data_IF_056390439211
#
_entry.id   IF_056390439211
#
_cell.length_a   1.000
_cell.length_b   1.000
_cell.length_c   1.000
_cell.angle_alpha   90.00
_cell.angle_beta   90.00
_cell.angle_gamma   90.00
#
_symmetry.space_group_name_H-M   'P 1'
#
loop_
_entity.id
_entity.type
_entity.pdbx_description
1 polymer ?
2 water ?
#
# COMPACT_ATOMS: atom_id res chain seq x y z
N UNK A 4 -1.56 4.64 16.69
CA UNK A 4 -1.76 5.03 15.30
C UNK A 4 -1.28 3.93 14.36
N UNK A 5 -2.20 3.38 13.55
CA UNK A 5 -1.80 2.33 12.60
C UNK A 5 -0.77 2.84 11.60
N UNK A 6 0.17 1.98 11.25
CA UNK A 6 1.26 2.34 10.36
C UNK A 6 1.35 1.33 9.23
N UNK A 7 2.00 1.74 8.14
CA UNK A 7 2.25 0.89 7.00
C UNK A 7 3.73 1.00 6.65
N UNK A 8 4.40 -0.16 6.52
CA UNK A 8 5.80 -0.22 6.17
C UNK A 8 5.95 -0.81 4.78
N UNK A 9 6.64 -0.10 3.90
CA UNK A 9 6.86 -0.53 2.52
C UNK A 9 8.36 -0.73 2.32
N UNK A 10 8.74 -1.96 1.99
CA UNK A 10 10.12 -2.29 1.61
C UNK A 10 10.16 -2.30 0.08
N UNK A 11 10.72 -1.24 -0.50
CA UNK A 11 10.86 -1.12 -1.95
C UNK A 11 12.18 -1.74 -2.36
N UNK A 12 12.14 -2.90 -3.01
CA UNK A 12 13.31 -3.70 -3.30
C UNK A 12 13.57 -3.68 -4.81
N UNK A 13 14.83 -3.42 -5.17
CA UNK A 13 15.24 -3.48 -6.56
C UNK A 13 15.38 -4.94 -6.98
N UNK A 14 14.56 -5.36 -7.94
CA UNK A 14 14.60 -6.75 -8.41
C UNK A 14 15.04 -6.80 -9.86
N UNK A 15 15.85 -7.75 -10.26
CA UNK A 15 16.19 -7.91 -11.68
C UNK A 15 15.06 -8.57 -12.44
N UNK A 16 14.94 -8.18 -13.72
CA UNK A 16 13.95 -8.78 -14.59
C UNK A 16 14.24 -10.27 -14.77
N UNK A 17 13.44 -11.11 -14.10
CA UNK A 17 13.68 -12.55 -14.12
C UNK A 17 13.78 -13.13 -12.73
N UNK A 18 14.39 -12.37 -11.80
CA UNK A 18 14.44 -12.80 -10.42
C UNK A 18 13.11 -12.65 -9.70
N UNK A 19 12.13 -11.99 -10.33
CA UNK A 19 10.83 -11.78 -9.76
C UNK A 19 10.13 -13.04 -9.29
N UNK A 20 10.00 -14.04 -10.18
CA UNK A 20 9.33 -15.29 -9.76
C UNK A 20 9.92 -15.93 -8.51
N UNK A 21 11.25 -16.04 -8.43
CA UNK A 21 11.85 -16.61 -7.22
C UNK A 21 11.62 -15.73 -6.01
N UNK A 22 11.47 -14.42 -6.21
CA UNK A 22 11.17 -13.53 -5.09
C UNK A 22 9.75 -13.73 -4.58
N UNK A 23 8.82 -14.08 -5.47
CA UNK A 23 7.43 -14.28 -5.04
C UNK A 23 7.24 -15.59 -4.32
N UNK A 24 8.06 -16.61 -4.61
CA UNK A 24 7.98 -17.87 -3.90
C UNK A 24 8.59 -17.79 -2.51
N UNK A 25 9.51 -16.85 -2.28
CA UNK A 25 10.14 -16.71 -0.97
C UNK A 25 9.24 -15.96 0.01
N UNK A 26 8.49 -14.97 -0.48
CA UNK A 26 7.66 -14.17 0.40
C UNK A 26 6.37 -14.88 0.81
N UNK A 27 5.99 -15.95 0.12
CA UNK A 27 4.91 -16.79 0.62
C UNK A 27 5.32 -17.46 1.93
N UNK A 28 6.59 -17.84 2.05
CA UNK A 28 7.09 -18.35 3.32
C UNK A 28 7.24 -17.24 4.35
N UNK A 29 7.77 -16.09 3.93
CA UNK A 29 8.00 -15.00 4.88
C UNK A 29 6.68 -14.45 5.44
N UNK A 30 5.60 -14.53 4.66
CA UNK A 30 4.30 -14.11 5.18
C UNK A 30 3.87 -14.97 6.36
N UNK A 31 4.30 -16.23 6.40
CA UNK A 31 3.93 -17.11 7.51
C UNK A 31 4.47 -16.58 8.83
N UNK A 32 5.68 -16.03 8.83
CA UNK A 32 6.34 -15.54 10.04
C UNK A 32 5.83 -14.17 10.48
N UNK A 33 4.67 -13.72 10.02
CA UNK A 33 4.19 -12.38 10.35
C UNK A 33 2.68 -12.35 10.44
N UNK A 34 2.01 -13.32 9.79
CA UNK A 34 0.55 -13.26 9.68
C UNK A 34 -0.14 -13.39 11.02
N UNK A 35 0.52 -13.95 12.03
CA UNK A 35 -0.04 -14.05 13.38
C UNK A 35 0.81 -13.32 14.41
N UNK A 36 1.64 -12.37 13.97
CA UNK A 36 2.43 -11.59 14.90
C UNK A 36 1.55 -10.59 15.64
N UNK A 37 1.92 -10.20 16.86
CA UNK A 37 1.11 -9.24 17.61
C UNK A 37 1.17 -7.86 16.97
N UNK A 38 0.01 -7.25 16.80
CA UNK A 38 -0.11 -5.96 16.14
C UNK A 38 -0.19 -6.03 14.63
N UNK A 39 -0.02 -7.21 14.04
CA UNK A 39 -0.03 -7.35 12.60
C UNK A 39 -1.44 -7.25 12.05
N UNK A 40 -1.63 -6.45 11.00
CA UNK A 40 -2.93 -6.21 10.41
C UNK A 40 -3.06 -6.65 8.96
N UNK A 41 -1.95 -6.86 8.25
CA UNK A 41 -2.02 -7.27 6.86
C UNK A 41 -0.72 -7.17 6.10
N UNK A 42 -0.47 -8.12 5.22
CA UNK A 42 0.72 -8.17 4.38
C UNK A 42 0.32 -8.25 2.93
N UNK A 43 1.06 -7.56 2.07
CA UNK A 43 0.79 -7.56 0.63
C UNK A 43 2.09 -7.48 -0.14
N UNK A 44 2.24 -8.34 -1.15
CA UNK A 44 3.33 -8.25 -2.10
C UNK A 44 2.79 -7.69 -3.41
N UNK A 45 3.38 -6.62 -3.88
CA UNK A 45 2.88 -5.88 -5.04
C UNK A 45 3.93 -5.91 -6.15
N UNK A 46 3.59 -6.54 -7.27
CA UNK A 46 4.46 -6.53 -8.45
C UNK A 46 4.20 -5.28 -9.27
N UNK A 47 5.23 -4.51 -9.61
CA UNK A 47 5.01 -3.26 -10.33
C UNK A 47 4.52 -3.49 -11.74
N UNK A 48 3.97 -2.43 -12.34
CA UNK A 48 3.43 -2.50 -13.70
C UNK A 48 3.79 -1.22 -14.45
N UNK A 49 3.52 -0.07 -13.85
CA UNK A 49 3.77 1.21 -14.50
C UNK A 49 4.15 2.23 -13.43
N UNK A 50 5.14 3.07 -13.76
CA UNK A 50 5.62 4.08 -12.85
C UNK A 50 6.51 3.59 -11.74
N UNK A 51 6.85 2.31 -11.73
CA UNK A 51 7.67 1.75 -10.66
C UNK A 51 8.41 0.53 -11.20
N UNK A 52 9.68 0.40 -10.80
CA UNK A 52 10.49 -0.76 -11.14
C UNK A 52 10.70 -1.70 -9.95
N UNK A 53 10.28 -1.30 -8.76
CA UNK A 53 10.53 -2.06 -7.54
C UNK A 53 9.27 -2.80 -7.10
N UNK A 54 9.48 -3.97 -6.49
CA UNK A 54 8.41 -4.63 -5.76
C UNK A 54 8.16 -3.90 -4.45
N UNK A 55 6.89 -3.78 -4.08
CA UNK A 55 6.50 -3.12 -2.84
C UNK A 55 6.07 -4.20 -1.85
N UNK A 56 6.84 -4.36 -0.78
CA UNK A 56 6.54 -5.30 0.30
C UNK A 56 5.85 -4.50 1.40
N UNK A 57 4.53 -4.69 1.55
CA UNK A 57 3.69 -3.85 2.39
C UNK A 57 3.24 -4.65 3.60
N UNK A 58 3.41 -4.08 4.80
CA UNK A 58 2.90 -4.67 6.03
C UNK A 58 2.13 -3.61 6.80
N UNK A 59 1.03 -4.04 7.42
CA UNK A 59 0.14 -3.17 8.17
C UNK A 59 0.24 -3.51 9.66
N UNK A 60 0.50 -2.50 10.48
CA UNK A 60 0.71 -2.69 11.91
C UNK A 60 -0.16 -1.72 12.70
N UNK A 61 -0.43 -2.12 13.94
CA UNK A 61 -1.22 -1.27 14.84
C UNK A 61 -0.43 -0.09 15.38
N UNK A 62 0.89 -0.18 15.42
CA UNK A 62 1.74 0.93 15.85
C UNK A 62 3.15 0.66 15.34
N UNK A 63 3.99 1.69 15.45
CA UNK A 63 5.39 1.53 15.06
C UNK A 63 6.15 0.64 16.04
N UNK A 64 5.76 0.66 17.32
CA UNK A 64 6.43 -0.19 18.30
C UNK A 64 6.09 -1.65 18.08
N UNK A 65 4.84 -1.94 17.71
CA UNK A 65 4.48 -3.31 17.34
C UNK A 65 5.31 -3.80 16.17
N UNK A 66 5.60 -2.91 15.21
CA UNK A 66 6.48 -3.26 14.11
C UNK A 66 7.92 -3.44 14.60
N UNK A 67 8.39 -2.50 15.42
CA UNK A 67 9.77 -2.54 15.88
C UNK A 67 10.03 -3.72 16.81
N UNK A 68 9.03 -4.12 17.60
CA UNK A 68 9.20 -5.29 18.46
C UNK A 68 9.36 -6.55 17.64
N UNK A 69 8.61 -6.68 16.54
CA UNK A 69 8.74 -7.84 15.68
C UNK A 69 10.05 -7.81 14.89
N UNK A 70 10.41 -6.64 14.37
CA UNK A 70 11.61 -6.55 13.52
C UNK A 70 12.89 -6.71 14.33
N UNK A 71 12.94 -6.10 15.51
CA UNK A 71 14.17 -6.12 16.31
C UNK A 71 14.20 -7.24 17.33
N UNK A 72 13.21 -8.13 17.35
CA UNK A 72 13.24 -9.27 18.20
C UNK A 72 14.30 -10.27 17.77
N UNK A 73 14.44 -11.34 18.54
CA UNK A 73 15.42 -12.38 18.17
C UNK A 73 15.03 -13.08 16.89
N UNK A 74 16.04 -13.53 16.15
CA UNK A 74 15.84 -14.14 14.85
C UNK A 74 16.53 -15.50 14.81
N UNK A 75 16.25 -16.24 13.73
CA UNK A 75 16.87 -17.55 13.55
C UNK A 75 18.37 -17.42 13.39
N UNK A 76 18.81 -16.47 12.55
CA UNK A 76 20.23 -16.26 12.31
C UNK A 76 20.57 -14.78 12.35
N UNK A 90 17.09 -1.84 -1.75
CA UNK A 90 16.23 -2.04 -0.59
C UNK A 90 16.04 -0.74 0.18
N UNK A 91 14.85 -0.16 0.10
CA UNK A 91 14.53 1.09 0.76
C UNK A 91 13.26 0.92 1.58
N UNK A 92 13.32 1.30 2.86
CA UNK A 92 12.17 1.19 3.75
C UNK A 92 11.41 2.50 3.75
N UNK A 93 10.11 2.42 3.51
CA UNK A 93 9.22 3.58 3.50
C UNK A 93 8.25 3.44 4.66
N UNK A 94 8.21 4.44 5.53
CA UNK A 94 7.43 4.39 6.76
C UNK A 94 6.32 5.44 6.70
N UNK A 95 5.08 5.00 6.97
CA UNK A 95 3.91 5.86 6.85
C UNK A 95 3.03 5.72 8.08
N UNK A 96 2.12 6.68 8.22
CA UNK A 96 1.05 6.63 9.22
C UNK A 96 -0.28 6.63 8.49
N UNK A 97 -1.16 5.70 8.85
CA UNK A 97 -2.45 5.59 8.20
C UNK A 97 -3.35 6.73 8.67
N UNK A 98 -3.47 7.77 7.85
CA UNK A 98 -4.32 8.91 8.21
C UNK A 98 -5.77 8.48 8.32
N UNK A 99 -6.26 7.74 7.32
CA UNK A 99 -7.61 7.19 7.36
C UNK A 99 -7.65 5.96 6.46
N UNK A 100 -8.44 4.98 6.87
CA UNK A 100 -8.57 3.71 6.15
C UNK A 100 -10.04 3.45 5.89
N UNK A 101 -10.40 3.30 4.62
CA UNK A 101 -11.78 3.01 4.22
C UNK A 101 -11.77 1.74 3.39
N UNK A 102 -12.72 0.85 3.67
CA UNK A 102 -12.83 -0.39 2.92
C UNK A 102 -12.95 -1.62 3.81
N UNK B 2 -11.40 -14.91 -9.81
CA UNK B 2 -10.04 -15.34 -10.08
C UNK B 2 -9.25 -14.24 -10.78
N UNK B 3 -9.81 -13.03 -10.79
CA UNK B 3 -9.12 -11.90 -11.39
C UNK B 3 -7.93 -11.47 -10.52
N UNK B 4 -6.97 -10.80 -11.15
CA UNK B 4 -5.77 -10.37 -10.46
C UNK B 4 -6.02 -9.05 -9.74
N UNK B 5 -5.98 -9.03 -8.41
CA UNK B 5 -6.23 -7.78 -7.68
C UNK B 5 -5.17 -6.74 -7.97
N UNK B 6 -5.55 -5.49 -7.80
CA UNK B 6 -4.77 -4.36 -8.29
C UNK B 6 -4.73 -3.28 -7.22
N UNK B 7 -3.62 -2.55 -7.19
CA UNK B 7 -3.39 -1.49 -6.22
C UNK B 7 -2.84 -0.27 -6.95
N UNK B 8 -3.58 0.83 -6.88
CA UNK B 8 -3.13 2.10 -7.43
C UNK B 8 -2.66 3.02 -6.31
N UNK B 9 -1.47 3.60 -6.48
CA UNK B 9 -0.88 4.50 -5.51
C UNK B 9 -0.59 5.82 -6.20
N UNK B 10 -1.25 6.88 -5.76
CA UNK B 10 -0.98 8.24 -6.24
C UNK B 10 -0.04 8.92 -5.25
N UNK B 11 1.21 9.13 -5.66
CA UNK B 11 2.20 9.81 -4.83
C UNK B 11 2.10 11.30 -5.11
N UNK B 12 1.65 12.06 -4.12
CA UNK B 12 1.36 13.48 -4.28
C UNK B 12 2.31 14.30 -3.40
N UNK B 13 2.81 15.39 -3.96
CA UNK B 13 3.65 16.32 -3.22
C UNK B 13 2.76 17.31 -2.48
N UNK B 14 2.77 17.24 -1.16
CA UNK B 14 1.94 18.09 -0.31
C UNK B 14 2.86 19.03 0.47
N UNK B 15 2.60 20.33 0.46
CA UNK B 15 3.49 21.26 1.16
C UNK B 15 3.45 21.07 2.67
N UNK B 16 4.57 21.42 3.31
CA UNK B 16 4.66 21.36 4.76
C UNK B 16 3.67 22.33 5.39
N UNK B 17 2.60 21.79 5.98
CA UNK B 17 1.53 22.59 6.55
C UNK B 17 0.16 22.28 5.98
N UNK B 18 0.11 21.90 4.70
CA UNK B 18 -1.14 21.57 4.02
C UNK B 18 -1.67 20.18 4.38
N UNK B 19 -1.13 19.58 5.45
CA UNK B 19 -1.55 18.26 5.87
C UNK B 19 -3.02 18.15 6.23
N UNK B 20 -3.46 18.90 7.24
CA UNK B 20 -4.87 18.77 7.67
C UNK B 20 -5.88 19.08 6.59
N UNK B 21 -5.57 19.98 5.66
CA UNK B 21 -6.52 20.29 4.60
C UNK B 21 -6.58 19.19 3.55
N UNK B 22 -5.44 18.52 3.30
CA UNK B 22 -5.44 17.41 2.34
C UNK B 22 -6.19 16.21 2.90
N UNK B 23 -6.03 15.94 4.20
CA UNK B 23 -6.71 14.81 4.81
C UNK B 23 -8.18 15.09 5.07
N UNK B 24 -8.56 16.37 5.16
CA UNK B 24 -9.98 16.70 5.15
C UNK B 24 -10.56 16.52 3.76
N UNK B 25 -9.79 16.83 2.73
CA UNK B 25 -10.26 16.72 1.35
C UNK B 25 -10.45 15.26 0.95
N UNK B 26 -9.48 14.41 1.28
CA UNK B 26 -9.56 13.01 0.90
C UNK B 26 -10.56 12.22 1.73
N UNK B 27 -11.03 12.78 2.85
CA UNK B 27 -12.11 12.15 3.59
C UNK B 27 -13.42 12.22 2.80
N UNK B 28 -13.55 13.21 1.92
CA UNK B 28 -14.71 13.32 1.04
C UNK B 28 -14.55 12.50 -0.22
N UNK B 29 -13.34 12.48 -0.80
CA UNK B 29 -13.11 11.70 -2.00
C UNK B 29 -13.23 10.20 -1.72
N UNK B 30 -12.97 9.78 -0.48
CA UNK B 30 -13.20 8.38 -0.13
C UNK B 30 -14.67 8.03 -0.18
N UNK B 31 -15.55 8.99 0.09
CA UNK B 31 -17.00 8.75 -0.01
C UNK B 31 -17.38 8.34 -1.43
N UNK B 32 -16.90 9.09 -2.43
CA UNK B 32 -17.30 8.85 -3.81
C UNK B 32 -16.79 7.52 -4.35
N UNK B 33 -15.73 6.97 -3.75
CA UNK B 33 -15.18 5.69 -4.17
C UNK B 33 -15.62 4.55 -3.28
N UNK B 34 -16.35 4.83 -2.20
CA UNK B 34 -16.57 3.85 -1.14
C UNK B 34 -17.42 2.68 -1.63
N UNK B 35 -18.42 2.95 -2.48
CA UNK B 35 -19.34 1.91 -2.92
C UNK B 35 -19.28 1.70 -4.44
N UNK B 36 -18.11 1.86 -5.02
CA UNK B 36 -17.93 1.62 -6.44
C UNK B 36 -17.72 0.13 -6.71
N UNK B 37 -18.16 -0.38 -7.86
CA UNK B 37 -17.98 -1.80 -8.16
C UNK B 37 -16.52 -2.16 -8.29
N UNK B 38 -16.10 -3.20 -7.56
CA UNK B 38 -14.73 -3.64 -7.56
C UNK B 38 -13.85 -3.00 -6.52
N UNK B 39 -14.35 -2.00 -5.78
CA UNK B 39 -13.55 -1.31 -4.79
C UNK B 39 -13.35 -2.18 -3.56
N UNK B 40 -12.11 -2.25 -3.08
CA UNK B 40 -11.77 -3.08 -1.93
C UNK B 40 -11.39 -2.25 -0.70
N UNK B 41 -10.48 -1.29 -0.86
CA UNK B 41 -10.03 -0.52 0.29
C UNK B 41 -9.35 0.77 -0.12
N UNK B 42 -9.35 1.71 0.80
CA UNK B 42 -8.71 3.01 0.61
C UNK B 42 -7.87 3.33 1.84
N UNK B 43 -6.71 3.95 1.60
CA UNK B 43 -5.84 4.35 2.70
C UNK B 43 -5.11 5.62 2.30
N UNK B 44 -5.01 6.56 3.24
CA UNK B 44 -4.22 7.77 3.09
C UNK B 44 -3.00 7.64 4.00
N UNK B 45 -1.81 7.73 3.42
CA UNK B 45 -0.57 7.43 4.12
C UNK B 45 0.27 8.70 4.21
N UNK B 46 0.43 9.20 5.43
CA UNK B 46 1.30 10.33 5.69
C UNK B 46 2.75 9.85 5.80
N UNK B 47 3.69 10.43 5.07
CA UNK B 47 5.07 9.95 5.14
C UNK B 47 5.71 10.27 6.48
N UNK B 48 6.49 9.31 6.98
CA UNK B 48 7.20 9.45 8.24
C UNK B 48 8.72 9.41 8.03
N UNK B 49 9.20 8.41 7.28
CA UNK B 49 10.62 8.27 7.03
C UNK B 49 10.82 7.58 5.69
N UNK B 50 11.93 7.91 5.03
CA UNK B 50 12.26 7.31 3.75
C UNK B 50 11.42 7.77 2.59
N UNK B 51 10.41 8.62 2.82
CA UNK B 51 9.56 9.14 1.76
C UNK B 51 9.06 10.51 2.19
N UNK B 52 8.84 11.38 1.22
CA UNK B 52 8.35 12.72 1.48
C UNK B 52 6.96 12.99 0.91
N UNK B 53 6.45 12.10 0.07
CA UNK B 53 5.14 12.29 -0.55
C UNK B 53 4.07 11.52 0.21
N UNK B 54 2.85 12.06 0.18
CA UNK B 54 1.70 11.30 0.63
C UNK B 54 1.37 10.20 -0.37
N UNK B 55 0.89 9.07 0.15
CA UNK B 55 0.51 7.93 -0.68
C UNK B 55 -1.00 7.74 -0.59
N UNK B 56 -1.67 7.90 -1.73
CA UNK B 56 -3.11 7.66 -1.84
C UNK B 56 -3.29 6.28 -2.44
N UNK B 57 -3.74 5.31 -1.65
CA UNK B 57 -3.78 3.91 -2.02
C UNK B 57 -5.23 3.47 -2.16
N UNK B 58 -5.52 2.78 -3.26
CA UNK B 58 -6.82 2.14 -3.46
C UNK B 58 -6.59 0.72 -3.93
N UNK B 59 -7.37 -0.20 -3.36
CA UNK B 59 -7.33 -1.62 -3.69
C UNK B 59 -8.58 -1.97 -4.49
N UNK B 60 -8.39 -2.67 -5.61
CA UNK B 60 -9.47 -2.98 -6.52
C UNK B 60 -9.42 -4.46 -6.91
N UNK B 61 -10.57 -4.95 -7.37
CA UNK B 61 -10.66 -6.36 -7.79
C UNK B 61 -9.79 -6.64 -9.01
N UNK B 62 -9.74 -5.70 -9.96
CA UNK B 62 -9.03 -5.90 -11.21
C UNK B 62 -8.80 -4.54 -11.85
N UNK B 63 -7.87 -4.51 -12.80
CA UNK B 63 -7.63 -3.27 -13.55
C UNK B 63 -8.90 -2.83 -14.29
N UNK B 64 -9.73 -3.80 -14.68
CA UNK B 64 -10.99 -3.46 -15.35
C UNK B 64 -11.91 -2.65 -14.44
N UNK B 65 -12.00 -3.03 -13.17
CA UNK B 65 -12.86 -2.30 -12.24
C UNK B 65 -12.36 -0.87 -12.03
N UNK B 66 -11.03 -0.69 -11.98
CA UNK B 66 -10.49 0.64 -11.80
C UNK B 66 -10.70 1.52 -13.03
N UNK B 67 -10.47 0.96 -14.23
CA UNK B 67 -10.70 1.73 -15.44
C UNK B 67 -12.16 2.09 -15.61
N UNK B 68 -13.07 1.25 -15.10
CA UNK B 68 -14.49 1.58 -15.14
C UNK B 68 -14.81 2.79 -14.27
N UNK B 69 -14.20 2.86 -13.09
CA UNK B 69 -14.45 3.98 -12.20
C UNK B 69 -13.71 5.24 -12.63
N UNK B 70 -12.49 5.08 -13.15
CA UNK B 70 -11.65 6.24 -13.45
C UNK B 70 -12.04 6.90 -14.77
N UNK B 71 -12.57 6.13 -15.72
CA UNK B 71 -12.92 6.67 -17.03
C UNK B 71 -14.40 7.01 -17.17
N UNK B 72 -15.19 6.80 -16.12
CA UNK B 72 -16.58 7.17 -16.16
C UNK B 72 -16.77 8.67 -16.09
N UNK B 73 -18.03 9.10 -16.15
CA UNK B 73 -18.32 10.54 -16.12
C UNK B 73 -17.95 11.15 -14.79
N UNK B 74 -17.66 12.44 -14.82
CA UNK B 74 -17.22 13.18 -13.64
C UNK B 74 -18.10 14.40 -13.45
N UNK B 75 -17.79 15.18 -12.41
CA UNK B 75 -18.58 16.37 -12.11
C UNK B 75 -18.18 17.53 -13.03
N UNK B 76 -16.90 17.66 -13.33
CA UNK B 76 -16.44 18.73 -14.22
C UNK B 76 -15.61 18.16 -15.37
N UNK B 89 2.33 18.41 -8.78
CA UNK B 89 2.67 17.16 -9.43
C UNK B 89 2.17 15.95 -8.69
N UNK B 90 1.88 14.88 -9.44
CA UNK B 90 1.38 13.64 -8.85
C UNK B 90 1.76 12.48 -9.77
N UNK B 91 2.47 11.51 -9.23
CA UNK B 91 2.86 10.32 -9.98
C UNK B 91 1.98 9.14 -9.60
N UNK B 92 1.57 8.36 -10.60
CA UNK B 92 0.69 7.22 -10.40
C UNK B 92 1.51 5.95 -10.56
N UNK B 93 1.41 5.07 -9.56
CA UNK B 93 2.11 3.79 -9.55
C UNK B 93 1.06 2.68 -9.50
N UNK B 94 1.15 1.72 -10.41
CA UNK B 94 0.21 0.61 -10.49
C UNK B 94 0.92 -0.70 -10.18
N UNK B 95 0.28 -1.51 -9.36
CA UNK B 95 0.83 -2.78 -8.90
C UNK B 95 -0.22 -3.88 -9.07
N UNK B 96 0.26 -5.12 -9.07
CA UNK B 96 -0.61 -6.28 -9.05
C UNK B 96 -0.40 -7.02 -7.73
N UNK B 97 -1.48 -7.21 -6.97
CA UNK B 97 -1.40 -7.87 -5.68
C UNK B 97 -1.03 -9.33 -5.87
N UNK B 98 0.26 -9.64 -5.70
CA UNK B 98 0.72 -11.01 -5.88
C UNK B 98 0.11 -11.92 -4.82
N UNK B 99 0.12 -11.48 -3.57
CA UNK B 99 -0.50 -12.24 -2.50
C UNK B 99 -0.99 -11.29 -1.41
N UNK B 100 -1.85 -11.81 -0.54
CA UNK B 100 -2.48 -11.02 0.51
C UNK B 100 -2.84 -11.95 1.67
N UNK B 101 -2.38 -11.59 2.88
CA UNK B 101 -2.80 -12.27 4.09
C UNK B 101 -3.30 -11.21 5.08
N UNK B 102 -4.13 -11.67 6.01
CA UNK B 102 -4.70 -10.79 7.02
C UNK B 102 -3.97 -10.90 8.36
N UNK B 103 -4.48 -10.14 9.32
CA UNK B 103 -3.91 -10.13 10.66
C UNK B 103 -4.59 -11.11 11.60
#
# INVERSE_FOLDING_TARGET
SNAMPVVKINAIEVPAGAGPELEKRFAHRAHAVENSPGFLGFQLLRPVKGEERYFVVTHWESDEAFQAWANGPAIAAHAGHRANPVATGASLLEFEVVLDVGGTGKTA
SNAMPVVKINAIEVPAGAGPELEKRFAHRAHAVENSPGFLGFQLLRPVKGEERYFVVTHWESDEAFQAWANGPAIAAHAGHRANPVATGASLLEFEVVLDVGGTGKTA
#
